data_IF_503465161192
#
_entry.id   IF_503465161192
#
_cell.length_a   1.000
_cell.length_b   1.000
_cell.length_c   1.000
_cell.angle_alpha   90.00
_cell.angle_beta   90.00
_cell.angle_gamma   90.00
#
_symmetry.space_group_name_H-M   'P 1'
#
loop_
_entity.id
_entity.type
_entity.pdbx_description
1 polymer ?
#
# COMPACT_ATOMS: atom_id res chain seq x y z
N UNK A 1 3.18 14.70 0.16
CA UNK A 1 3.17 14.40 -1.59
C UNK A 1 3.31 15.45 -2.48
N UNK A 2 3.95 15.45 -3.57
CA UNK A 2 4.34 16.46 -4.68
C UNK A 2 2.89 16.54 -5.24
N UNK A 3 2.70 18.06 -5.35
CA UNK A 3 1.44 17.80 -6.63
C UNK A 3 1.34 17.07 -8.39
N UNK A 4 3.08 17.38 -8.44
CA UNK A 4 2.83 16.43 -9.69
C UNK A 4 3.42 14.88 -9.68
N UNK A 5 3.07 14.17 -8.44
CA UNK A 5 3.20 13.05 -8.47
C UNK A 5 2.01 12.29 -8.46
N UNK A 6 1.76 11.13 -8.80
CA UNK A 6 0.48 10.31 -9.26
C UNK A 6 -0.12 10.28 -7.72
N UNK A 7 -1.81 10.96 -7.73
CA UNK A 7 -2.76 10.75 -6.63
C UNK A 7 -3.60 9.40 -6.96
N UNK A 8 -3.99 9.06 -7.98
CA UNK A 8 -4.61 8.13 -8.23
C UNK A 8 -3.73 7.04 -9.11
N UNK A 9 -3.37 5.50 -8.07
CA UNK A 9 -3.07 4.59 -8.92
C UNK A 9 -4.04 3.18 -9.05
N UNK A 10 -4.45 2.71 -10.52
CA UNK A 10 -5.34 1.95 -10.20
C UNK A 10 -4.28 0.17 -11.00
N UNK A 11 -4.64 -1.03 -10.00
CA UNK A 11 -3.40 -1.95 -10.52
C UNK A 11 -4.98 -3.41 -10.34
N UNK A 12 -3.79 -4.28 -10.56
CA UNK A 12 -4.54 -5.42 -10.82
C UNK A 12 -4.03 -6.06 -9.22
N UNK A 13 -4.68 -6.86 -8.43
CA UNK A 13 -4.23 -7.54 -7.18
C UNK A 13 -3.54 -8.66 -7.82
N UNK A 14 -2.00 -8.66 -7.10
CA UNK A 14 -1.56 -9.99 -7.43
C UNK A 14 -0.56 -10.67 -6.12
N UNK A 15 -0.31 -11.55 -6.39
CA UNK A 15 0.21 -11.97 -4.62
C UNK A 15 1.62 -11.66 -4.95
N UNK A 16 2.23 -11.83 -3.45
CA UNK A 16 3.45 -11.13 -2.97
C UNK A 16 3.92 -11.69 -1.96
N UNK A 17 4.35 -11.41 -1.23
CA UNK A 17 5.48 -11.92 0.19
C UNK A 17 4.31 -11.97 1.47
N UNK A 18 3.59 -11.54 1.16
CA UNK A 18 2.23 -11.59 2.65
C UNK A 18 3.15 -11.41 3.45
N UNK A 19 4.02 -10.30 4.27
CA UNK A 19 4.62 -10.51 5.36
C UNK A 19 3.68 -9.96 6.10
N UNK A 20 2.71 -8.68 5.94
CA UNK A 20 1.72 -8.15 6.42
C UNK A 20 0.49 -8.87 7.17
N UNK A 21 0.33 -9.84 6.12
CA UNK A 21 -0.71 -10.61 6.69
C UNK A 21 -0.02 -11.64 7.99
N UNK A 22 1.16 -12.19 8.24
CA UNK A 22 1.65 -12.61 9.19
C UNK A 22 1.72 -11.69 10.55
N UNK A 23 1.77 -10.36 10.36
CA UNK A 23 1.50 -9.60 11.41
C UNK A 23 0.18 -8.88 11.76
N UNK A 24 -0.84 -9.54 11.00
CA UNK A 24 -2.29 -9.42 11.02
C UNK A 24 -2.20 -8.11 10.76
N UNK A 25 -1.54 -7.86 9.48
CA UNK A 25 -1.97 -6.39 8.58
C UNK A 25 -1.88 -7.08 6.88
N UNK A 26 -2.75 -7.75 6.70
CA UNK A 26 -2.91 -8.32 5.31
C UNK A 26 -2.81 -7.92 4.38
N UNK A 27 -2.00 -7.57 3.39
CA UNK A 27 -1.81 -6.47 2.40
C UNK A 27 -2.31 -7.22 0.57
N UNK A 28 -2.88 -5.92 0.20
CA UNK A 28 -3.17 -6.41 -1.59
C UNK A 28 -1.79 -5.57 -1.81
N UNK A 29 -1.08 -6.86 -3.25
CA UNK A 29 0.21 -6.35 -3.69
C UNK A 29 0.24 -5.99 -4.92
N UNK A 30 -0.24 -4.62 -5.88
CA UNK A 30 -0.73 -4.64 -6.91
C UNK A 30 0.63 -4.18 -8.08
N UNK A 31 -0.34 -4.85 -9.16
CA UNK A 31 0.83 -4.80 -10.34
C UNK A 31 -0.02 -3.06 -11.15
N UNK A 32 1.81 -2.91 -11.01
CA UNK A 32 0.63 -1.33 -11.81
C UNK A 32 2.27 -1.47 -13.58
N UNK A 33 0.89 -0.49 -14.15
CA UNK A 33 1.51 -0.56 -15.57
C UNK A 33 3.35 0.00 -15.89
N UNK A 34 3.96 -0.62 -16.81
CA UNK A 34 4.84 0.10 -16.70
C UNK A 34 5.27 1.01 -16.83
N UNK A 35 6.42 2.47 -16.29
CA UNK A 35 6.47 3.69 -16.35
C UNK A 35 4.90 4.82 -16.23
N UNK A 36 3.98 3.81 -15.20
CA UNK A 36 3.16 4.66 -14.57
C UNK A 36 3.78 5.32 -13.19
N UNK A 37 3.30 6.24 -13.30
CA UNK A 37 3.96 7.47 -12.38
C UNK A 37 3.55 7.15 -10.89
N UNK A 38 4.74 6.63 -9.75
CA UNK A 38 4.01 6.74 -8.58
C UNK A 38 4.78 7.37 -7.52
N UNK A 39 3.64 7.74 -6.60
CA UNK A 39 4.19 8.52 -5.56
C UNK A 39 5.70 8.49 -5.08
N UNK A 40 6.54 9.05 -4.18
CA UNK A 40 8.00 8.94 -3.49
C UNK A 40 7.66 7.53 -2.64
N UNK A 41 8.54 7.07 -2.38
CA UNK A 41 8.73 5.92 -1.86
C UNK A 41 8.17 6.44 -0.09
N UNK A 42 7.23 5.43 0.43
CA UNK A 42 6.94 6.37 1.62
C UNK A 42 5.32 5.06 2.21
N UNK A 43 4.83 5.50 3.06
CA UNK A 43 3.59 5.11 3.77
C UNK A 43 2.62 5.82 3.50
N UNK A 44 1.63 5.55 3.21
CA UNK A 44 0.44 6.63 2.45
C UNK A 44 -1.21 6.23 2.82
N UNK A 45 -1.44 7.44 3.83
CA UNK A 45 -2.99 6.86 3.75
C UNK A 45 -4.18 7.34 2.51
N UNK A 46 -4.45 6.17 1.82
CA UNK A 46 -5.99 5.99 0.55
C UNK A 46 -7.15 6.20 0.75
N UNK A 47 -7.98 5.58 0.12
CA UNK A 47 -8.75 5.48 -0.01
C UNK A 47 -9.10 4.55 -1.13
N UNK A 48 -9.29 3.31 -1.31
CA UNK A 48 -9.10 2.11 -1.85
C UNK A 48 -10.97 2.28 -2.22
N UNK A 49 -10.84 1.85 -3.89
CA UNK A 49 -11.85 1.82 -4.43
C UNK A 49 -12.17 0.27 -4.91
N UNK A 50 -12.91 -0.71 -4.30
CA UNK A 50 -12.64 -2.20 -5.34
C UNK A 50 -13.38 -2.37 -6.25
N UNK A 51 -13.41 -2.92 -6.92
CA UNK A 51 -13.86 -3.63 -8.03
C UNK A 51 -15.82 -3.71 -8.38
N UNK A 52 -15.90 -3.50 -7.53
CA UNK A 52 -17.70 -3.60 -7.29
C UNK A 52 -18.02 -2.18 -6.59
N UNK A 53 -16.97 -1.24 -6.90
CA UNK A 53 -17.50 0.05 -6.36
C UNK A 53 -17.15 0.21 -4.88
N UNK A 54 -17.10 -0.25 -3.60
CA UNK A 54 -17.19 -0.27 -2.52
C UNK A 54 -16.05 0.87 -1.99
N UNK A 55 -15.88 1.31 -0.81
CA UNK A 55 -14.72 2.69 -0.81
C UNK A 55 -14.61 1.96 0.79
N UNK A 56 -13.13 1.91 1.04
CA UNK A 56 -12.72 1.78 2.38
C UNK A 56 -11.58 2.48 2.26
N UNK A 57 -10.91 3.03 3.61
CA UNK A 57 -9.26 3.19 4.23
C UNK A 57 -8.50 2.62 3.67
N UNK A 58 -7.51 2.89 3.47
CA UNK A 58 -6.49 1.73 3.05
C UNK A 58 -4.86 2.49 3.52
N UNK A 59 -3.71 1.95 4.37
CA UNK A 59 -2.54 2.20 4.32
C UNK A 59 -1.99 1.24 3.72
N UNK A 60 -1.53 2.54 2.51
CA UNK A 60 -0.63 2.16 1.47
C UNK A 60 1.25 2.02 1.71
N UNK A 61 1.99 1.11 0.99
CA UNK A 61 2.90 1.10 0.97
C UNK A 61 3.88 1.22 -0.68
N UNK A 62 4.53 2.10 -0.81
CA UNK A 62 5.25 2.83 -2.07
C UNK A 62 6.64 2.14 -1.83
N UNK A 63 7.32 1.53 -2.07
CA UNK A 63 8.31 1.11 -2.12
C UNK A 63 9.32 0.48 -3.53
N UNK A 64 10.19 -0.45 -3.02
CA UNK A 64 11.26 -0.77 -3.95
C UNK A 64 11.63 -2.05 -3.82
N UNK A 65 11.92 -3.46 -4.72
CA UNK A 65 13.00 -4.31 -4.60
C UNK A 65 13.47 -4.63 -5.20
N UNK A 66 14.82 -5.54 -4.91
CA UNK A 66 15.71 -5.99 -6.07
C UNK A 66 15.17 -7.07 -6.70
N UNK A 67 15.80 -7.26 -8.08
CA UNK A 67 15.11 -8.18 -9.29
C UNK A 67 16.07 -9.23 -8.90
N UNK A 68 15.85 -10.51 -9.96
CA UNK A 68 16.72 -11.49 -10.08
C UNK A 68 17.49 -10.68 -11.28
N UNK A 69 19.15 -10.47 -11.25
CA UNK A 69 19.54 -10.13 -12.49
C UNK A 69 20.02 -8.53 -12.00
N UNK A 70 19.16 -7.32 -12.33
CA UNK A 70 19.44 -5.71 -12.46
C UNK A 70 18.61 -5.44 -12.09
N UNK A 71 18.81 -4.31 -11.08
CA UNK A 71 17.98 -3.26 -11.01
C UNK A 71 16.55 -3.64 -9.83
N UNK A 72 16.29 -2.33 -9.94
CA UNK A 72 15.03 -2.72 -8.79
C UNK A 72 13.26 -2.61 -9.19
N UNK A 73 12.63 -2.71 -8.42
CA UNK A 73 11.26 -2.81 -9.48
C UNK A 73 10.30 -2.46 -8.38
N UNK A 74 9.75 -1.23 -8.84
CA UNK A 74 8.60 -0.75 -7.45
C UNK A 74 7.52 -1.33 -7.27
N UNK A 75 7.06 -1.19 -5.52
CA UNK A 75 5.93 -2.15 -5.45
C UNK A 75 5.08 -0.99 -4.55
N UNK A 76 3.54 -1.58 -4.84
CA UNK A 76 2.70 -1.16 -3.98
C UNK A 76 1.54 -2.29 -3.50
N UNK A 77 1.76 -2.01 -1.90
CA UNK A 77 1.05 -2.95 -0.93
C UNK A 77 0.01 -2.05 -0.72
N UNK A 78 -0.92 -2.06 -0.59
CA UNK A 78 -2.11 -1.50 0.37
C UNK A 78 -2.78 -2.53 1.34
N UNK A 79 -3.07 -2.12 2.35
CA UNK A 79 -3.49 -2.60 3.52
C UNK A 79 -5.18 -2.02 3.77
N UNK A 80 -6.02 -2.59 3.29
CA UNK A 80 -7.44 -2.17 3.42
C UNK A 80 -8.38 -2.36 4.84
N UNK A 81 -8.62 -1.29 5.43
CA UNK A 81 -8.83 -1.21 6.57
C UNK A 81 -10.29 -1.47 6.90
N UNK A 82 -10.63 -2.45 7.60
CA UNK A 82 -11.94 -3.06 7.88
C UNK A 82 -12.62 -4.04 6.67
N UNK A 83 -11.35 -4.28 6.11
CA UNK A 83 -12.08 -5.50 4.43
C UNK A 83 -11.45 -6.78 4.89
N UNK A 84 -12.49 -7.50 4.75
CA UNK A 84 -12.11 -8.96 4.86
C UNK A 84 -12.37 -9.41 3.47
N UNK A 85 -11.55 -10.64 3.00
CA UNK A 85 -11.64 -11.48 1.49
C UNK A 85 -10.90 -11.06 1.20
N UNK A 86 -11.05 -11.76 -0.22
CA UNK A 86 -9.75 -12.30 -1.05
C UNK A 86 -10.04 -11.08 -2.40
N UNK A 87 -9.26 -10.63 -2.77
CA UNK A 87 -9.40 -9.64 -3.98
C UNK A 87 -7.94 -9.91 -4.92
N UNK A 88 -7.79 -11.06 -4.83
CA UNK A 88 -6.30 -11.51 -5.87
C UNK A 88 -6.93 -11.55 -7.29
N UNK A 89 -6.44 -11.18 -8.26
CA UNK A 89 -7.27 -11.29 -9.78
C UNK A 89 -7.80 -9.62 -10.24
N UNK A 90 -8.64 -9.25 -8.94
CA UNK A 90 -9.61 -8.20 -9.35
C UNK A 90 -8.78 -7.08 -8.96
N UNK A 91 -9.33 -5.48 -10.08
CA UNK A 91 -8.55 -4.28 -10.33
C UNK A 91 -9.00 -3.48 -9.01
N UNK A 92 -7.73 -2.53 -8.16
CA UNK A 92 -8.43 -2.05 -7.06
C UNK A 92 -7.39 -0.67 -7.62
N UNK A 93 -8.55 0.14 -7.28
CA UNK A 93 -8.41 1.56 -7.43
C UNK A 93 -7.80 2.70 -6.42
N UNK A 94 -6.67 3.08 -6.03
CA UNK A 94 -6.26 3.94 -4.60
C UNK A 94 -6.05 5.35 -5.32
N UNK A 95 -6.65 6.26 -4.41
CA UNK A 95 -6.86 7.97 -4.15
C UNK A 95 -6.12 7.68 -2.95
N UNK A 96 -4.53 8.23 -3.11
CA UNK A 96 -3.51 8.89 -2.04
C UNK A 96 -4.32 10.34 -1.44
N UNK A 97 -4.10 10.21 -0.22
CA UNK A 97 -4.50 11.21 0.33
C UNK A 97 -3.58 12.06 1.23
N UNK A 98 -2.76 11.12 2.33
CA UNK A 98 -1.85 12.29 2.21
C UNK A 98 -0.31 11.08 2.89
N UNK A 99 0.58 11.77 2.77
CA UNK A 99 2.18 10.81 3.07
C UNK A 99 2.22 10.90 4.79
N UNK A 100 1.99 9.68 5.27
CA UNK A 100 2.35 9.32 6.55
C UNK A 100 4.05 9.56 7.08
N UNK A 101 4.71 8.68 6.43
CA UNK A 101 5.76 8.72 7.06
C UNK A 101 6.75 8.12 5.49
N UNK A 102 8.04 8.23 6.03
CA UNK A 102 9.08 7.78 4.99
C UNK A 102 9.26 6.17 4.78
N UNK A 103 9.31 5.38 3.88
CA UNK A 103 9.99 4.16 3.94
C UNK A 103 10.84 3.70 4.83
N UNK A 104 10.81 2.84 6.22
CA UNK A 104 11.88 2.51 6.58
C UNK A 104 11.84 1.02 7.09
N UNK A 105 13.27 0.13 7.06
CA UNK A 105 13.01 -0.69 7.44
C UNK A 105 13.24 -1.05 9.24
N UNK A 106 12.59 -1.86 9.65
CA UNK A 106 12.72 -1.76 11.16
C UNK A 106 13.87 -3.34 11.48
N UNK A 107 13.72 -3.12 12.58
CA UNK A 107 14.96 -4.04 13.30
C UNK A 107 14.75 -5.53 13.66
N UNK A 108 13.26 -5.42 13.33
CA UNK A 108 12.55 -6.62 14.23
C UNK A 108 10.98 -6.43 14.06
N UNK A 109 10.34 -7.64 14.01
CA UNK A 109 9.04 -8.24 13.17
C UNK A 109 8.25 -7.47 14.60
N UNK A 110 8.64 -7.17 16.10
CA UNK A 110 7.86 -6.08 16.77
C UNK A 110 8.01 -5.09 16.51
N UNK A 111 8.87 -4.13 16.45
CA UNK A 111 9.14 -3.11 15.87
C UNK A 111 8.67 -2.55 14.91
N UNK A 112 8.09 -3.77 13.72
CA UNK A 112 7.45 -3.35 12.56
C UNK A 112 5.93 -3.34 12.90
N UNK A 113 5.77 -4.03 13.68
CA UNK A 113 4.19 -4.22 14.12
C UNK A 113 3.59 -3.17 14.71
N UNK A 114 4.86 -2.66 15.70
CA UNK A 114 4.34 -1.65 16.42
C UNK A 114 4.36 0.08 15.70
N UNK A 115 4.64 -0.35 14.59
CA UNK A 115 4.61 1.10 13.54
C UNK A 115 3.56 0.98 12.69
N UNK A 116 3.29 -0.29 12.19
CA UNK A 116 2.11 -0.37 11.40
C UNK A 116 0.68 0.02 12.22
N UNK A 117 0.78 0.14 13.53
CA UNK A 117 -0.28 0.20 14.35
C UNK A 117 -0.54 1.65 14.82
N UNK A 118 0.72 2.05 14.91
CA UNK A 118 0.95 3.95 15.03
C UNK A 118 0.37 4.50 13.10
N UNK A 119 0.64 4.10 11.88
CA UNK A 119 -0.12 4.28 10.97
C UNK A 119 -1.14 4.23 10.71
N UNK A 120 -1.87 2.97 11.42
CA UNK A 120 -3.11 2.91 11.20
C UNK A 120 -3.69 3.66 12.30
N UNK A 121 -3.72 3.76 12.94
CA UNK A 121 -4.07 4.92 13.91
C UNK A 121 -4.22 6.29 13.25
N UNK A 122 -3.20 7.19 12.44
CA UNK A 122 -3.55 8.31 12.19
C UNK A 122 -4.16 8.59 11.15
N UNK A 123 -4.34 7.15 10.46
CA UNK A 123 -4.93 7.02 9.03
C UNK A 123 -6.44 6.81 9.42
N UNK A 124 -6.81 5.91 10.33
CA UNK A 124 -8.51 6.56 11.37
C UNK A 124 -8.75 7.66 11.56
N UNK A 125 -8.21 8.42 11.80
CA UNK A 125 -7.74 9.58 12.21
C UNK A 125 -8.77 10.58 11.31
N UNK A 126 -8.26 10.57 10.24
CA UNK A 126 -8.49 11.37 8.86
C UNK A 126 -10.07 11.01 8.32
N UNK A 127 -10.57 9.80 8.66
CA UNK A 127 -11.65 10.06 8.49
C UNK A 127 -11.90 9.46 7.22
N UNK A 128 -11.15 8.37 5.98
CA UNK A 128 -11.35 8.83 4.56
C UNK A 128 -12.62 7.44 4.47
#
# INVERSE_FOLDING_TARGET
MDPAEARTLTGRVVHGQQLGRRLGYPTANLETAPHHPLPANGVYAARATLADGRTCPAMVNVGVRPTVGSGQRPTVEAHLIGFHGDLYGQTLRLDFVRRIRDERKMDNLDDLKRQLGKDLDEIRKLNL
#
